data_IF_004320600837
#
_entry.id   IF_004320600837
#
_cell.length_a   1.000
_cell.length_b   1.000
_cell.length_c   1.000
_cell.angle_alpha   90.00
_cell.angle_beta   90.00
_cell.angle_gamma   90.00
#
_symmetry.space_group_name_H-M   'P 1'
#
loop_
_entity.id
_entity.type
_entity.pdbx_description
1 polymer ?
#
# COMPACT_ATOMS: atom_id res chain seq x y z
N UNK A 1 17.70 -40.45 67.36
CA UNK A 1 17.04 -40.15 66.85
C UNK A 1 16.46 -39.17 66.32
N UNK A 2 16.47 -38.86 66.40
CA UNK A 2 16.30 -37.06 65.85
C UNK A 2 17.18 -36.37 65.39
N UNK A 3 18.28 -36.54 64.69
CA UNK A 3 19.32 -35.30 63.66
C UNK A 3 18.77 -35.67 62.48
N UNK A 4 18.42 -37.28 62.20
CA UNK A 4 19.11 -37.18 60.71
C UNK A 4 17.64 -36.52 59.78
N UNK A 5 16.52 -36.69 60.70
CA UNK A 5 14.92 -35.87 59.96
C UNK A 5 15.04 -34.67 59.48
N UNK A 6 16.13 -34.00 60.86
CA UNK A 6 15.79 -32.53 60.59
C UNK A 6 16.74 -32.10 59.55
N UNK A 7 17.91 -33.07 59.44
CA UNK A 7 18.39 -32.68 58.29
C UNK A 7 18.11 -32.82 57.08
N UNK A 8 17.12 -33.80 56.98
CA UNK A 8 16.64 -33.91 55.45
C UNK A 8 15.36 -32.77 54.72
N UNK A 9 14.76 -32.30 56.15
CA UNK A 9 13.82 -31.03 55.70
C UNK A 9 14.39 -30.24 55.57
N UNK A 10 15.47 -29.32 56.55
CA UNK A 10 16.70 -28.56 55.33
C UNK A 10 16.83 -28.47 54.14
N UNK A 11 17.25 -29.76 53.54
CA UNK A 11 17.73 -29.85 52.12
C UNK A 11 16.63 -29.73 51.37
N UNK A 12 15.26 -30.04 52.03
CA UNK A 12 14.12 -30.82 51.09
C UNK A 12 13.55 -29.00 51.06
N UNK A 13 14.10 -27.93 51.65
CA UNK A 13 13.37 -26.57 51.68
C UNK A 13 14.33 -25.77 50.90
N UNK A 14 15.55 -26.09 51.11
CA UNK A 14 16.79 -25.59 50.75
C UNK A 14 16.45 -25.17 48.93
N UNK A 15 16.04 -26.97 48.87
CA UNK A 15 15.79 -27.40 47.10
C UNK A 15 14.94 -26.84 46.61
N UNK A 16 13.53 -26.21 47.49
CA UNK A 16 12.73 -26.04 47.09
C UNK A 16 12.71 -24.02 46.45
N UNK A 17 13.02 -23.94 47.21
CA UNK A 17 13.68 -22.36 47.76
C UNK A 17 14.44 -21.96 46.22
N UNK A 18 15.88 -22.76 46.25
CA UNK A 18 16.29 -23.10 44.90
C UNK A 18 15.65 -22.99 43.77
N UNK A 19 14.76 -24.12 43.63
CA UNK A 19 13.53 -23.96 42.32
C UNK A 19 12.91 -22.95 42.26
N UNK A 20 12.72 -22.38 43.50
CA UNK A 20 11.35 -21.08 43.33
C UNK A 20 12.01 -19.93 42.72
N UNK A 21 13.79 -19.57 42.98
CA UNK A 21 14.56 -18.57 42.74
C UNK A 21 15.17 -19.06 40.75
N UNK A 22 15.30 -20.05 40.51
CA UNK A 22 15.28 -19.93 38.88
C UNK A 22 14.22 -20.05 38.05
N UNK A 23 12.83 -20.20 39.12
CA UNK A 23 11.96 -19.62 38.49
C UNK A 23 11.72 -18.32 37.83
N UNK A 24 11.84 -17.38 38.84
CA UNK A 24 11.57 -16.15 38.99
C UNK A 24 12.51 -15.36 38.07
N UNK A 25 14.04 -15.83 37.67
CA UNK A 25 14.69 -15.19 36.75
C UNK A 25 14.32 -15.38 35.12
N UNK A 26 13.51 -16.10 35.39
CA UNK A 26 13.01 -16.47 33.70
C UNK A 26 11.69 -15.68 33.56
N UNK A 27 10.87 -14.86 34.52
CA UNK A 27 10.03 -13.72 33.90
C UNK A 27 10.36 -12.70 33.83
N UNK A 28 11.86 -12.15 33.70
CA UNK A 28 12.23 -10.79 33.71
C UNK A 28 12.99 -9.99 32.57
N UNK A 29 12.79 -10.97 31.36
CA UNK A 29 12.58 -10.78 30.08
C UNK A 29 11.74 -10.03 29.13
N UNK A 30 11.27 -9.33 29.85
CA UNK A 30 10.27 -8.06 28.51
C UNK A 30 11.48 -7.54 28.02
N UNK A 31 11.52 -7.93 26.60
CA UNK A 31 12.13 -7.18 25.26
C UNK A 31 10.96 -6.32 25.59
N UNK A 32 10.71 -4.73 25.79
CA UNK A 32 10.31 -3.94 25.22
C UNK A 32 11.04 -3.70 24.01
N UNK A 33 10.49 -4.27 23.00
CA UNK A 33 10.71 -4.13 21.43
C UNK A 33 10.37 -2.82 21.69
N UNK A 34 11.43 -1.32 20.93
CA UNK A 34 11.04 -0.35 20.92
C UNK A 34 10.75 -0.63 19.29
N UNK A 35 9.69 -0.11 19.17
CA UNK A 35 9.10 -0.20 17.48
C UNK A 35 9.86 1.26 17.31
N UNK A 36 10.48 0.93 16.68
CA UNK A 36 11.54 2.45 15.70
C UNK A 36 10.41 2.30 14.69
N UNK A 37 9.83 3.53 14.69
CA UNK A 37 9.08 3.81 13.70
C UNK A 37 9.66 4.49 12.46
N UNK A 38 9.31 3.33 11.28
CA UNK A 38 10.59 3.65 10.29
C UNK A 38 9.72 4.29 9.67
N UNK A 39 10.18 5.31 9.02
CA UNK A 39 9.57 6.37 8.36
C UNK A 39 9.76 5.89 6.67
N UNK A 40 9.15 5.66 5.95
CA UNK A 40 8.98 5.39 4.33
C UNK A 40 9.50 6.35 3.75
N UNK A 41 10.25 7.58 3.89
CA UNK A 41 10.27 9.08 3.63
C UNK A 41 10.09 10.54 3.86
N UNK A 42 10.61 11.41 3.55
CA UNK A 42 10.07 12.54 3.79
C UNK A 42 9.56 13.13 2.55
N UNK A 43 8.85 14.53 3.02
CA UNK A 43 8.82 15.75 2.11
C UNK A 43 9.81 16.52 2.51
N UNK A 44 10.72 17.12 1.14
CA UNK A 44 11.37 17.83 1.57
C UNK A 44 11.00 19.59 0.59
N UNK A 45 10.03 19.40 0.13
CA UNK A 45 9.59 21.02 -0.11
C UNK A 45 7.83 21.59 0.29
N UNK A 46 7.66 22.35 0.24
CA UNK A 46 6.61 23.39 0.19
C UNK A 46 6.23 23.85 1.79
N UNK A 47 5.07 23.94 2.20
CA UNK A 47 4.14 23.35 3.76
C UNK A 47 4.03 22.61 4.04
N UNK A 48 4.75 21.38 3.52
CA UNK A 48 4.89 19.63 4.08
C UNK A 48 5.98 19.56 4.26
N UNK A 49 6.95 20.31 4.03
CA UNK A 49 8.71 19.83 4.35
C UNK A 49 8.62 19.78 5.38
N UNK A 50 9.17 18.29 5.79
CA UNK A 50 9.92 17.76 6.83
C UNK A 50 8.66 16.60 7.31
N UNK A 51 7.64 16.55 6.83
CA UNK A 51 6.66 15.17 7.05
C UNK A 51 6.75 14.35 6.60
N UNK A 52 7.21 13.50 7.11
CA UNK A 52 6.96 11.63 7.12
C UNK A 52 6.02 11.32 6.29
N UNK A 53 6.58 9.89 5.66
CA UNK A 53 5.60 8.95 4.96
C UNK A 53 5.62 7.53 5.84
N UNK A 54 4.53 7.39 5.97
CA UNK A 54 4.47 5.83 6.63
C UNK A 54 3.96 5.28 5.56
N UNK A 55 4.14 3.48 5.99
CA UNK A 55 3.34 3.17 4.86
C UNK A 55 2.34 2.97 5.00
N UNK A 56 0.77 2.61 4.33
CA UNK A 56 -0.18 3.00 3.45
C UNK A 56 -1.26 1.61 3.86
N UNK A 57 -2.03 1.49 3.73
CA UNK A 57 -2.88 -0.20 3.85
C UNK A 57 -3.03 -0.81 2.56
N UNK A 58 -2.51 -2.47 2.85
CA UNK A 58 -2.58 -3.19 1.92
C UNK A 58 -4.19 -3.16 0.71
N UNK A 59 -4.73 -2.99 1.62
CA UNK A 59 -6.46 -2.62 0.80
C UNK A 59 -6.44 -1.82 -0.26
N UNK A 60 -5.79 -0.58 0.41
CA UNK A 60 -5.85 0.47 -0.68
C UNK A 60 -4.80 0.38 -1.61
N UNK A 61 -3.43 -0.33 -1.39
CA UNK A 61 -2.76 -0.67 -2.67
C UNK A 61 -3.35 -1.61 -3.31
N UNK A 62 -4.66 -3.30 -3.03
CA UNK A 62 -5.03 -3.67 -3.90
C UNK A 62 -5.99 -2.94 -4.28
N UNK A 63 -7.19 -2.21 -3.88
CA UNK A 63 -7.57 -1.50 -4.38
C UNK A 63 -7.09 -0.74 -6.06
N UNK A 64 -6.05 -0.29 -5.64
CA UNK A 64 -5.68 0.13 -6.75
C UNK A 64 -4.92 -0.36 -7.87
N UNK A 65 -4.56 -1.67 -7.82
CA UNK A 65 -4.18 -2.72 -8.67
C UNK A 65 -5.50 -3.19 -9.31
N UNK A 66 -7.06 -3.17 -8.37
CA UNK A 66 -7.70 -4.00 -9.34
C UNK A 66 -8.74 -2.83 -9.71
N UNK A 67 -8.50 -1.15 -10.02
CA UNK A 67 -8.90 -0.07 -10.72
C UNK A 67 -7.98 -0.42 -11.81
N UNK A 68 -6.90 -0.82 -11.77
CA UNK A 68 -5.63 -0.63 -13.18
C UNK A 68 -5.81 -1.70 -13.96
N UNK A 69 -6.48 -3.14 -13.09
CA UNK A 69 -7.15 -4.12 -14.11
C UNK A 69 -8.28 -4.10 -14.71
N UNK A 70 -9.30 -3.17 -13.81
CA UNK A 70 -10.72 -3.12 -13.93
C UNK A 70 -10.43 -2.45 -15.51
N UNK A 71 -9.73 -1.33 -16.03
CA UNK A 71 -9.87 -0.51 -16.94
C UNK A 71 -9.29 -1.32 -18.14
N UNK A 72 -8.26 -2.05 -17.85
CA UNK A 72 -7.63 -3.31 -19.18
C UNK A 72 -8.78 -4.26 -19.33
N UNK A 73 -9.63 -4.59 -18.40
CA UNK A 73 -10.53 -5.49 -18.59
C UNK A 73 -12.34 -5.23 -19.20
N UNK A 74 -12.36 -3.42 -19.06
CA UNK A 74 -13.56 -2.70 -19.64
C UNK A 74 -14.43 -2.40 -18.31
N UNK A 75 -14.25 -3.03 -17.31
CA UNK A 75 -15.00 -2.81 -16.11
C UNK A 75 -15.17 -1.75 -15.48
N UNK A 76 -16.07 -0.70 -16.39
CA UNK A 76 -15.68 0.23 -15.68
C UNK A 76 -17.17 0.77 -14.51
N UNK A 77 -18.23 0.15 -14.40
CA UNK A 77 -18.60 0.14 -13.32
C UNK A 77 -18.12 -0.41 -11.79
N UNK A 78 -17.32 -1.21 -12.05
CA UNK A 78 -16.67 -1.40 -10.96
C UNK A 78 -15.42 0.17 -10.37
N UNK A 79 -14.80 0.67 -11.88
CA UNK A 79 -14.05 1.64 -11.44
C UNK A 79 -14.82 3.18 -11.01
N UNK A 80 -16.06 3.05 -11.32
CA UNK A 80 -17.03 4.35 -10.69
C UNK A 80 -17.53 3.81 -9.43
N UNK A 81 -17.56 3.00 -9.55
CA UNK A 81 -18.03 2.62 -7.71
C UNK A 81 -17.32 2.76 -6.65
N UNK A 82 -15.93 2.55 -6.77
CA UNK A 82 -14.28 3.02 -6.12
C UNK A 82 -13.92 4.54 -6.48
N UNK A 83 -14.62 5.25 -7.44
CA UNK A 83 -13.80 6.64 -7.72
C UNK A 83 -15.19 7.88 -7.12
N UNK A 84 -14.38 8.80 -6.56
CA UNK A 84 -14.85 9.44 -6.50
C UNK A 84 -15.70 10.39 -7.42
N UNK A 85 -17.03 11.51 -6.50
CA UNK A 85 -17.91 12.05 -7.89
C UNK A 85 -17.28 12.74 -9.24
N UNK A 86 -15.93 13.12 -8.57
CA UNK A 86 -15.06 13.85 -9.69
C UNK A 86 -13.79 13.19 -9.12
N UNK A 87 -12.80 12.58 -10.35
CA UNK A 87 -11.40 12.23 -10.29
C UNK A 87 -10.75 13.64 -11.46
N UNK A 88 -9.36 13.71 -10.63
CA UNK A 88 -8.59 14.54 -11.34
C UNK A 88 -7.58 13.75 -11.94
N UNK A 89 -8.10 13.82 -13.37
CA UNK A 89 -6.61 12.87 -14.35
C UNK A 89 -5.34 13.81 -14.78
N UNK A 90 -4.02 13.35 -14.92
CA UNK A 90 -3.18 14.00 -15.32
C UNK A 90 -1.97 12.94 -16.10
N UNK A 91 -2.36 13.44 -17.10
CA UNK A 91 -1.11 12.96 -17.76
C UNK A 91 0.13 13.97 -18.84
N UNK A 92 0.87 13.88 -18.12
CA UNK A 92 1.96 14.88 -19.38
C UNK A 92 1.65 15.27 -20.65
N UNK A 93 1.28 14.35 -21.34
CA UNK A 93 1.05 14.40 -22.82
C UNK A 93 -0.01 16.06 -22.82
N UNK A 94 -1.10 15.82 -21.44
CA UNK A 94 -1.94 16.60 -21.62
C UNK A 94 -1.72 18.19 -21.74
N UNK A 95 -0.85 18.05 -20.95
CA UNK A 95 -0.21 19.33 -20.12
C UNK A 95 -1.43 19.94 -19.12
N UNK A 96 -2.16 19.44 -18.89
CA UNK A 96 -2.75 20.41 -17.65
C UNK A 96 -3.36 19.50 -17.11
N UNK A 97 -4.18 19.06 -16.02
CA UNK A 97 -5.27 17.83 -15.29
C UNK A 97 -6.00 18.30 -15.76
N UNK A 98 -7.62 17.22 -16.07
CA UNK A 98 -8.52 17.00 -16.22
C UNK A 98 -9.53 16.74 -15.63
N UNK A 99 -10.82 17.15 -15.03
CA UNK A 99 -11.89 16.85 -14.48
C UNK A 99 -12.79 15.41 -15.08
N UNK A 100 -12.69 14.36 -14.85
CA UNK A 100 -13.41 12.87 -14.64
C UNK A 100 -14.43 13.02 -13.73
N UNK A 101 -15.64 13.36 -14.95
CA UNK A 101 -17.29 13.19 -13.88
C UNK A 101 -17.47 11.69 -13.74
N UNK A 102 -18.09 11.50 -12.48
CA UNK A 102 -18.73 10.07 -12.44
C UNK A 102 -19.80 9.95 -12.51
N UNK A 103 -20.29 8.76 -13.06
CA UNK A 103 -19.93 7.82 -13.98
C UNK A 103 -18.90 8.00 -15.01
N UNK A 104 -18.00 7.46 -15.24
CA UNK A 104 -17.40 7.81 -16.30
C UNK A 104 -17.18 7.16 -17.89
N UNK A 105 -18.30 6.03 -17.92
CA UNK A 105 -18.51 4.98 -18.71
C UNK A 105 -17.86 5.61 -20.67
N UNK A 106 -18.57 6.55 -20.52
CA UNK A 106 -18.45 7.35 -21.84
C UNK A 106 -17.07 8.26 -22.35
N UNK A 107 -16.20 8.28 -21.18
CA UNK A 107 -14.84 8.79 -21.45
C UNK A 107 -13.88 7.94 -21.40
N UNK A 108 -13.57 6.91 -20.54
CA UNK A 108 -13.16 5.26 -20.35
C UNK A 108 -13.74 4.77 -21.72
N UNK A 109 -14.69 4.33 -22.56
CA UNK A 109 -14.81 3.80 -23.97
C UNK A 109 -14.06 4.63 -24.75
N UNK A 110 -14.30 5.88 -24.50
CA UNK A 110 -13.63 6.68 -25.51
C UNK A 110 -12.07 6.74 -25.82
N UNK A 111 -11.34 6.34 -24.91
CA UNK A 111 -9.78 6.29 -24.63
C UNK A 111 -9.35 5.09 -25.22
N UNK A 112 -10.40 4.12 -24.85
CA UNK A 112 -9.92 2.68 -25.35
C UNK A 112 -10.14 2.37 -26.54
N UNK A 113 -11.40 3.42 -27.06
CA UNK A 113 -11.77 3.39 -28.69
C UNK A 113 -10.58 2.73 -29.60
N UNK A 114 -9.56 3.13 -30.03
CA UNK A 114 -8.20 3.38 -30.65
C UNK A 114 -8.08 1.47 -30.57
N UNK A 115 -7.99 1.23 -29.70
CA UNK A 115 -7.41 -0.54 -29.51
C UNK A 115 -8.17 -1.63 -29.71
N UNK A 116 -7.80 -2.56 -30.30
CA UNK A 116 -8.77 -3.95 -30.04
C UNK A 116 -8.68 -4.47 -28.64
N UNK A 117 -7.59 -4.37 -28.47
CA UNK A 117 -7.98 -4.72 -26.55
C UNK A 117 -6.30 -4.10 -25.53
N UNK A 118 -6.48 -4.25 -24.46
CA UNK A 118 -5.25 -3.58 -23.94
C UNK A 118 -4.94 -4.78 -23.09
N UNK A 119 -3.77 -4.96 -22.19
CA UNK A 119 -3.36 -5.91 -21.16
C UNK A 119 -2.78 -5.28 -20.57
N UNK A 120 -2.89 -5.63 -18.87
CA UNK A 120 -1.61 -4.53 -17.86
C UNK A 120 -0.90 -6.22 -17.01
N UNK A 121 0.41 -5.80 -16.98
CA UNK A 121 0.67 -6.81 -16.04
C UNK A 121 1.70 -5.87 -14.66
N UNK A 122 0.89 -6.11 -13.63
CA UNK A 122 1.46 -5.00 -12.46
C UNK A 122 2.87 -5.60 -12.18
N UNK A 123 3.77 -5.16 -11.97
CA UNK A 123 5.26 -4.89 -11.08
C UNK A 123 5.09 -4.81 -9.74
N UNK A 124 4.14 -3.53 -8.95
CA UNK A 124 3.87 -3.35 -8.28
C UNK A 124 3.19 -2.25 -7.43
N UNK A 125 2.90 -2.08 -6.15
CA UNK A 125 1.77 -0.99 -5.81
C UNK A 125 2.41 -0.82 -4.50
N UNK A 126 2.77 0.61 -4.37
CA UNK A 126 3.15 0.86 -3.00
C UNK A 126 2.33 2.27 -2.11
N UNK A 127 1.29 1.73 -1.02
CA UNK A 127 1.06 2.36 -0.61
C UNK A 127 1.61 3.91 0.78
N UNK A 128 1.86 4.84 0.33
CA UNK A 128 1.72 5.86 1.55
C UNK A 128 0.99 6.96 1.86
N UNK A 129 1.37 6.86 3.41
CA UNK A 129 0.24 8.21 3.87
C UNK A 129 1.55 8.68 4.51
N UNK A 130 0.96 10.07 4.50
CA UNK A 130 2.09 11.51 4.82
C UNK A 130 1.41 11.91 5.96
N UNK A 131 2.44 12.28 7.05
CA UNK A 131 2.01 12.45 8.61
C UNK A 131 1.22 14.01 7.97
N UNK A 132 -0.51 13.54 8.50
CA UNK A 132 -1.31 14.51 8.41
C UNK A 132 -2.25 15.01 7.52
N UNK A 133 -2.14 14.00 6.38
CA UNK A 133 -3.28 14.02 5.53
C UNK A 133 -4.37 12.84 5.77
N UNK A 134 -5.52 13.47 5.22
CA UNK A 134 -6.55 12.50 5.77
C UNK A 134 -6.77 12.16 3.73
N UNK A 135 -5.46 11.21 3.43
CA UNK A 135 -5.59 10.27 2.03
C UNK A 135 -4.38 9.46 1.80
N UNK A 136 -4.28 8.55 1.57
CA UNK A 136 -3.50 7.94 1.24
C UNK A 136 -3.30 7.74 -0.51
N UNK A 137 -1.67 7.74 -0.91
CA UNK A 137 -1.31 7.62 -2.16
C UNK A 137 -1.02 6.10 -2.28
N UNK A 138 -1.12 5.45 -3.54
CA UNK A 138 -0.44 4.72 -4.15
C UNK A 138 0.25 5.03 -5.33
N UNK A 139 1.28 4.31 -5.32
CA UNK A 139 2.29 4.29 -7.02
C UNK A 139 2.33 3.13 -7.16
N UNK A 140 1.73 2.39 -8.62
CA UNK A 140 1.56 1.53 -8.99
C UNK A 140 2.39 1.50 -10.48
N UNK A 141 3.31 0.55 -10.72
CA UNK A 141 3.98 0.35 -11.69
C UNK A 141 3.56 -1.02 -12.73
N UNK A 142 3.61 -0.64 -13.62
CA UNK A 142 2.94 -1.79 -14.62
C UNK A 142 3.37 -1.20 -16.29
N UNK A 143 3.12 -2.60 -16.79
CA UNK A 143 3.58 -2.77 -18.28
C UNK A 143 1.95 -3.36 -18.74
N UNK A 144 1.69 -1.68 -19.90
CA UNK A 144 0.61 -2.23 -20.63
C UNK A 144 0.77 -2.50 -22.10
N UNK A 145 0.07 -3.45 -22.95
CA UNK A 145 0.56 -3.47 -23.80
C UNK A 145 -1.01 -3.09 -24.86
N UNK A 146 -0.72 -2.28 -25.49
CA UNK A 146 -2.13 -1.73 -26.11
C UNK A 146 -2.65 -2.70 -28.27
N UNK A 147 -2.99 -3.46 -28.47
CA UNK A 147 -2.77 -4.28 -29.63
C UNK A 147 -3.85 -3.01 -30.56
N UNK A 148 -3.29 -3.14 -31.79
CA UNK A 148 -4.09 -2.53 -32.54
C UNK A 148 -3.90 -3.19 -34.27
N UNK A 149 -4.59 -2.91 -34.97
CA UNK A 149 -4.80 -3.67 -36.35
C UNK A 149 -3.45 -5.13 -36.78
N UNK A 150 -3.25 -5.55 -35.52
CA UNK A 150 -2.34 -6.58 -35.28
C UNK A 150 -1.15 -5.98 -35.03
N UNK A 151 -0.51 -5.06 -34.40
CA UNK A 151 0.11 -4.43 -33.92
C UNK A 151 0.35 -4.50 -32.54
N UNK A 152 0.99 -4.13 -31.62
CA UNK A 152 1.22 -3.97 -30.06
C UNK A 152 2.24 -3.16 -30.07
N UNK A 153 1.90 -2.15 -29.29
CA UNK A 153 2.67 -0.80 -28.30
C UNK A 153 2.81 -1.49 -26.70
N UNK A 154 3.41 -0.74 -26.57
CA UNK A 154 3.93 -1.67 -25.19
C UNK A 154 4.88 -0.59 -24.63
N UNK A 155 4.34 -0.44 -23.32
CA UNK A 155 4.48 0.91 -22.46
C UNK A 155 4.70 0.82 -20.69
N UNK A 156 5.97 1.41 -20.02
CA UNK A 156 6.14 1.16 -19.51
C UNK A 156 5.35 2.22 -18.27
N UNK A 157 4.24 2.25 -17.25
CA UNK A 157 3.53 3.21 -16.82
C UNK A 157 3.68 3.13 -15.23
N UNK A 158 3.55 4.19 -14.78
CA UNK A 158 3.49 4.73 -13.57
C UNK A 158 2.38 5.59 -13.28
N UNK A 159 1.72 4.81 -12.17
CA UNK A 159 0.42 5.44 -11.99
C UNK A 159 0.52 5.79 -10.29
N UNK A 160 0.36 7.21 -9.96
CA UNK A 160 0.22 7.97 -8.18
C UNK A 160 -1.30 7.74 -8.63
N UNK A 161 -1.80 7.50 -7.66
CA UNK A 161 -3.44 7.24 -7.20
C UNK A 161 -3.56 7.55 -5.76
N UNK A 162 -4.41 8.58 -5.78
CA UNK A 162 -5.06 9.35 -4.12
C UNK A 162 -6.20 8.43 -3.99
N UNK A 163 -6.73 8.34 -2.49
CA UNK A 163 -7.65 7.45 -2.13
C UNK A 163 -7.67 8.32 -0.75
N UNK A 164 -8.97 8.68 -0.66
CA UNK A 164 -9.57 9.22 0.54
C UNK A 164 -11.14 8.08 0.68
N UNK A 165 -11.21 7.86 1.58
CA UNK A 165 -12.64 7.27 2.50
C UNK A 165 -12.86 5.68 1.45
N UNK A 166 -12.06 5.24 0.75
CA UNK A 166 -11.85 4.14 0.29
C UNK A 166 -12.45 4.35 -1.33
N UNK A 167 -12.25 5.77 -1.58
CA UNK A 167 -12.63 6.12 -3.45
C UNK A 167 -11.72 6.80 -3.80
N UNK A 168 -10.89 7.12 -5.20
CA UNK A 168 -9.81 7.43 -5.82
C UNK A 168 -10.34 8.47 -6.52
N UNK A 169 -9.63 9.99 -5.80
CA UNK A 169 -10.05 11.38 -6.56
C UNK A 169 -9.29 11.90 -7.13
N UNK A 170 -7.77 11.62 -7.54
CA UNK A 170 -7.09 11.80 -8.61
C UNK A 170 -5.95 10.65 -9.20
N UNK A 171 -5.61 10.44 -10.25
CA UNK A 171 -4.94 10.02 -11.16
C UNK A 171 -3.36 10.88 -11.68
N UNK A 172 -2.65 10.34 -11.10
CA UNK A 172 -1.16 10.75 -12.02
C UNK A 172 -0.69 10.17 -13.21
N UNK A 173 -0.37 9.95 -14.00
CA UNK A 173 0.06 8.92 -15.16
C UNK A 173 1.13 9.63 -15.77
N UNK A 174 2.41 8.47 -15.72
CA UNK A 174 3.50 9.05 -16.39
C UNK A 174 3.59 7.89 -17.48
N UNK A 175 3.90 7.52 -18.47
CA UNK A 175 4.12 6.32 -19.27
C UNK A 175 5.48 6.55 -20.48
N UNK A 176 5.86 5.53 -20.60
CA UNK A 176 7.27 5.88 -22.17
C UNK A 176 6.85 4.81 -22.78
N UNK A 177 7.13 4.16 -23.98
CA UNK A 177 7.11 3.72 -24.91
C UNK A 177 8.37 2.86 -24.63
N UNK A 178 8.44 0.89 -25.21
CA UNK A 178 9.78 0.43 -24.60
C UNK A 178 9.53 -0.83 -25.70
N UNK A 179 10.62 -0.97 -26.27
CA UNK A 179 11.11 -2.20 -27.04
C UNK A 179 10.47 -3.24 -26.86
#
# INVERSE_FOLDING_TARGET
MGSRTKLNIKINIMKKILLFIIITTFISCETKTVEVEKSAGMTYYGENNGKKFQFGSDEIAQLAVDAILAYADGNFDFMNEISADTVMFFEPSIGKPIAVINPANEFLTQIQSPYDSITRFIFNAIPLKREGDNYETVTVSFRENRYKDGEVEKLKVVDKIWFRDGKFFRVNQWNGIID
#
